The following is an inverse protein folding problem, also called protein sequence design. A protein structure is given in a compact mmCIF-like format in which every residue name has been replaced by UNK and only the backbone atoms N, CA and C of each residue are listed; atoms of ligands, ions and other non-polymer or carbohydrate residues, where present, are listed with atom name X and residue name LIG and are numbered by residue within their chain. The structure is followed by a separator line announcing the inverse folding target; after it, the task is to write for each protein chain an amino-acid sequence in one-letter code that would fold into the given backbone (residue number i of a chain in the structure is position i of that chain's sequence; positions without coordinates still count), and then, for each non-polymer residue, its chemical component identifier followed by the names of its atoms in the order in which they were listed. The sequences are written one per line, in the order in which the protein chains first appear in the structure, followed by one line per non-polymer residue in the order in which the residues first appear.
data_IF_493779554520
#
_entry.id   IF_493779554520
#
_cell.length_a   1.000
_cell.length_b   1.000
_cell.length_c   1.000
_cell.angle_alpha   90.00
_cell.angle_beta   90.00
_cell.angle_gamma   90.00
#
_symmetry.space_group_name_H-M   'P 1'
#
loop_
_entity.id
_entity.type
_entity.pdbx_description
1 polymer ?
#
# COMPACT_ATOMS: atom_id res chain seq x y z
N UNK A 1 -10.44 -10.07 -11.25
CA UNK A 1 -11.18 -11.36 -10.58
C UNK A 1 -11.30 -12.44 -11.62
N UNK A 2 -10.69 -13.49 -11.00
CA UNK A 2 -10.68 -14.70 -12.21
C UNK A 2 -12.20 -15.56 -11.49
N UNK A 3 -13.09 -16.38 -12.68
CA UNK A 3 -13.76 -17.42 -12.54
C UNK A 3 -13.41 -18.62 -12.34
N UNK A 4 -13.48 -19.65 -12.20
CA UNK A 4 -13.00 -20.96 -12.64
C UNK A 4 -14.20 -21.54 -13.46
N UNK A 5 -13.64 -21.72 -14.57
CA UNK A 5 -15.21 -22.30 -15.47
C UNK A 5 -15.41 -23.90 -15.63
N UNK A 6 -16.34 -24.17 -15.27
CA UNK A 6 -17.27 -25.62 -15.25
C UNK A 6 -16.89 -25.98 -16.96
N UNK A 7 -16.29 -26.72 -17.03
CA UNK A 7 -15.61 -27.27 -18.76
C UNK A 7 -16.82 -28.75 -18.67
N UNK A 8 -17.20 -28.77 -19.63
CA UNK A 8 -18.40 -30.39 -19.59
C UNK A 8 -19.02 -30.79 -18.05
N UNK A 9 -19.54 -29.82 -17.29
CA UNK A 9 -20.18 -30.13 -16.35
C UNK A 9 -19.33 -31.24 -15.28
N UNK A 10 -18.04 -30.69 -15.19
CA UNK A 10 -17.29 -32.35 -14.55
C UNK A 10 -16.57 -31.34 -13.83
N UNK A 11 -16.11 -30.29 -14.08
CA UNK A 11 -15.21 -29.50 -13.22
C UNK A 11 -16.06 -28.89 -12.42
N UNK A 12 -16.47 -28.69 -10.81
CA UNK A 12 -16.88 -27.64 -10.33
C UNK A 12 -16.00 -26.76 -10.18
N UNK A 13 -16.55 -25.49 -10.14
CA UNK A 13 -16.34 -24.18 -9.70
C UNK A 13 -16.22 -24.08 -8.25
N UNK A 14 -14.77 -23.59 -7.83
CA UNK A 14 -14.73 -23.29 -6.88
C UNK A 14 -15.72 -21.90 -6.32
N UNK A 15 -16.00 -21.88 -5.08
CA UNK A 15 -16.61 -20.76 -4.84
C UNK A 15 -16.03 -20.64 -3.07
N UNK A 16 -16.08 -19.54 -3.00
CA UNK A 16 -15.32 -18.72 -1.69
C UNK A 16 -15.96 -17.81 -0.99
N UNK A 17 -16.60 -18.15 0.39
CA UNK A 17 -17.78 -17.81 0.93
C UNK A 17 -17.41 -16.31 1.56
N UNK A 18 -17.88 -15.29 1.03
CA UNK A 18 -18.17 -13.71 1.55
C UNK A 18 -17.85 -13.68 2.42
N UNK A 19 -17.55 -13.44 3.55
CA UNK A 19 -17.49 -13.52 5.02
C UNK A 19 -18.15 -12.17 5.56
N UNK A 20 -18.33 -12.07 6.66
CA UNK A 20 -18.47 -10.72 7.35
C UNK A 20 -17.14 -10.04 7.59
N UNK A 21 -16.07 -10.58 7.86
CA UNK A 21 -14.71 -10.27 7.82
C UNK A 21 -14.23 -9.45 6.38
N UNK A 22 -14.55 -10.07 5.58
CA UNK A 22 -14.80 -9.58 4.39
C UNK A 22 -15.08 -8.34 4.38
N UNK A 23 -16.53 -8.35 4.41
CA UNK A 23 -17.72 -7.22 4.49
C UNK A 23 -16.83 -6.29 5.01
N UNK A 24 -16.46 -6.24 6.52
CA UNK A 24 -15.82 -5.48 7.34
C UNK A 24 -14.73 -4.55 6.82
N UNK A 25 -13.50 -5.72 6.30
CA UNK A 25 -12.22 -5.21 5.48
C UNK A 25 -12.94 -4.12 4.08
N UNK A 26 -13.83 -4.80 3.68
CA UNK A 26 -13.86 -4.01 2.07
C UNK A 26 -14.72 -2.54 2.51
N UNK A 27 -15.50 -2.33 4.00
CA UNK A 27 -15.91 -0.85 4.34
C UNK A 27 -14.77 -0.35 4.73
N UNK A 28 -14.02 -0.89 5.60
CA UNK A 28 -12.61 0.25 6.09
C UNK A 28 -11.77 0.44 4.27
N UNK A 29 -11.89 0.16 3.66
CA UNK A 29 -10.95 0.00 2.18
C UNK A 29 -11.44 1.27 1.75
N UNK A 30 -13.09 1.09 1.66
CA UNK A 30 -14.08 2.29 0.95
C UNK A 30 -14.08 3.60 1.68
N UNK A 31 -14.08 3.54 2.82
CA UNK A 31 -13.83 4.90 4.02
C UNK A 31 -12.37 5.48 3.38
N UNK A 32 -12.09 4.79 3.75
CA UNK A 32 -10.39 5.57 3.70
C UNK A 32 -9.58 5.68 1.49
N UNK A 33 -10.77 4.85 1.08
CA UNK A 33 -10.39 5.18 -0.27
C UNK A 33 -11.23 6.85 -0.60
N UNK A 34 -12.35 6.52 0.17
CA UNK A 34 -12.78 8.41 -0.22
C UNK A 34 -12.35 8.72 0.74
N UNK A 35 -12.21 8.42 1.66
CA UNK A 35 -11.53 9.78 2.33
C UNK A 35 -9.86 10.70 1.77
N UNK A 36 -8.92 9.56 1.11
CA UNK A 36 -8.28 10.13 0.29
C UNK A 36 -8.58 10.53 -0.73
N UNK A 37 -9.48 10.23 -1.17
CA UNK A 37 -10.18 10.74 -3.12
C UNK A 37 -10.33 11.97 -2.76
N UNK A 38 -10.83 12.48 -1.96
CA UNK A 38 -11.41 13.76 -1.50
C UNK A 38 -10.36 14.74 -1.36
N UNK A 39 -9.47 14.24 -0.45
CA UNK A 39 -8.53 15.27 0.02
C UNK A 39 -7.68 15.42 -1.59
N UNK A 40 -7.10 14.22 -1.76
CA UNK A 40 -6.63 14.24 -3.27
C UNK A 40 -7.06 14.85 -4.60
N UNK A 41 -7.99 15.16 -4.56
CA UNK A 41 -8.52 15.69 -5.45
C UNK A 41 -8.76 17.24 -5.15
N UNK A 42 -8.60 17.31 -4.01
CA UNK A 42 -9.15 18.93 -3.50
C UNK A 42 -7.55 19.95 -3.58
N UNK A 43 -6.77 19.14 -2.88
CA UNK A 43 -5.37 18.96 -3.22
C UNK A 43 -5.01 19.72 -4.61
N UNK A 44 -5.15 18.54 -5.88
CA UNK A 44 -5.03 19.02 -6.73
C UNK A 44 -5.63 20.01 -7.40
N UNK A 45 -6.90 20.46 -7.43
CA UNK A 45 -7.24 21.74 -7.86
C UNK A 45 -7.30 23.13 -7.38
N UNK A 46 -5.78 23.05 -6.47
CA UNK A 46 -5.43 23.58 -5.56
C UNK A 46 -3.71 24.15 -6.13
N UNK A 47 -3.19 22.73 -6.37
CA UNK A 47 -1.88 23.04 -7.15
C UNK A 47 -2.11 23.25 -8.79
N UNK A 48 -3.51 22.96 -9.27
CA UNK A 48 -3.65 23.24 -10.59
C UNK A 48 -4.21 24.48 -10.83
N UNK A 49 -4.61 25.44 -9.95
CA UNK A 49 -4.66 26.49 -9.86
C UNK A 49 -6.70 26.65 -10.21
N UNK A 50 -7.48 25.48 -10.17
CA UNK A 50 -8.79 25.22 -10.66
C UNK A 50 -9.07 25.00 -11.38
N UNK A 51 -7.62 24.44 -12.30
CA UNK A 51 -7.77 23.79 -13.53
C UNK A 51 -8.97 22.55 -13.48
N UNK A 52 -9.98 22.59 -14.41
CA UNK A 52 -10.78 21.33 -14.26
C UNK A 52 -10.23 20.44 -15.04
N UNK A 53 -10.36 19.17 -14.64
CA UNK A 53 -9.41 17.77 -15.49
C UNK A 53 -10.53 17.52 -16.62
N UNK A 54 -11.47 17.57 -16.49
CA UNK A 54 -12.53 16.95 -17.73
C UNK A 54 -12.55 18.03 -18.79
N UNK A 55 -11.34 19.10 -19.13
CA UNK A 55 -11.34 20.20 -20.09
C UNK A 55 -9.90 20.24 -20.32
N UNK A 56 -9.17 19.37 -19.18
CA UNK A 56 -7.36 19.27 -19.41
C UNK A 56 -7.29 18.59 -20.90
N UNK A 57 -6.38 18.86 -21.86
CA UNK A 57 -6.08 17.78 -22.87
C UNK A 57 -5.51 16.30 -22.34
N UNK A 58 -5.80 15.60 -23.32
CA UNK A 58 -5.84 14.32 -23.38
C UNK A 58 -4.06 13.98 -23.08
N UNK A 59 -3.52 14.62 -24.22
CA UNK A 59 -1.96 14.78 -24.07
C UNK A 59 -1.31 14.70 -22.75
N UNK A 60 -1.82 15.77 -22.20
CA UNK A 60 -1.18 16.48 -20.92
C UNK A 60 -1.67 15.33 -20.04
N UNK A 61 -3.15 15.05 -19.80
CA UNK A 61 -3.30 14.11 -19.00
C UNK A 61 -2.68 12.75 -19.01
N UNK A 62 -2.35 11.97 -19.82
CA UNK A 62 -1.65 10.68 -20.00
C UNK A 62 0.02 11.40 -19.79
N UNK A 63 0.57 12.43 -19.95
CA UNK A 63 1.86 12.93 -19.05
C UNK A 63 1.89 12.54 -17.88
N UNK A 64 0.64 13.64 -17.35
CA UNK A 64 0.72 13.27 -15.75
C UNK A 64 0.49 12.01 -15.06
N UNK A 65 -0.32 11.48 -15.79
CA UNK A 65 -0.22 9.77 -15.25
C UNK A 65 0.87 8.67 -15.61
N UNK A 66 1.52 9.30 -16.41
CA UNK A 66 2.53 8.60 -16.71
C UNK A 66 3.85 8.73 -15.43
N UNK A 67 4.01 10.15 -15.29
CA UNK A 67 4.73 10.78 -14.05
C UNK A 67 4.49 9.71 -12.71
N UNK A 68 3.11 10.39 -12.55
CA UNK A 68 2.56 9.62 -11.56
C UNK A 68 2.66 8.24 -11.20
N UNK A 69 2.73 7.07 -12.33
CA UNK A 69 3.15 5.71 -12.32
C UNK A 69 4.65 6.14 -11.64
N UNK A 70 5.55 6.35 -12.45
CA UNK A 70 6.68 6.16 -12.17
C UNK A 70 7.09 6.67 -11.05
N UNK A 71 6.73 7.59 -9.93
CA UNK A 71 6.66 8.30 -8.61
C UNK A 71 6.06 6.60 -7.70
N UNK A 72 5.09 5.93 -7.98
CA UNK A 72 4.34 5.18 -7.92
C UNK A 72 5.50 4.11 -7.27
N UNK A 73 5.94 3.37 -8.62
CA UNK A 73 7.28 2.30 -8.72
C UNK A 73 8.26 2.54 -7.80
N UNK A 74 8.89 4.22 -7.31
CA UNK A 74 9.66 4.40 -7.27
C UNK A 74 9.32 4.59 -5.27
N UNK A 75 8.18 4.83 -5.20
CA UNK A 75 8.46 4.25 -3.86
C UNK A 75 8.02 3.34 -3.49
N UNK A 76 7.42 1.99 -3.96
CA UNK A 76 7.12 0.70 -4.01
C UNK A 76 8.39 0.01 -4.06
N UNK A 77 9.60 0.51 -4.31
CA UNK A 77 10.82 -0.12 -4.58
C UNK A 77 11.76 0.08 -3.40
N UNK A 78 11.16 2.04 -3.16
CA UNK A 78 11.87 2.13 -1.81
C UNK A 78 10.77 1.80 -0.45
N UNK A 79 10.02 0.99 -0.69
CA UNK A 79 9.55 0.60 0.73
C UNK A 79 9.87 -0.83 0.90
N UNK A 80 9.99 -1.28 -0.34
CA UNK A 80 10.54 -2.51 -0.50
C UNK A 80 12.18 -2.62 0.21
N UNK A 81 12.82 -1.91 -0.20
CA UNK A 81 14.16 -1.72 0.60
C UNK A 81 13.66 -1.70 2.34
N UNK A 82 12.90 -0.71 2.53
CA UNK A 82 12.75 -0.70 3.85
C UNK A 82 11.70 -1.81 4.49
N UNK A 83 11.60 -2.26 3.90
CA UNK A 83 11.10 -3.87 4.80
C UNK A 83 11.94 -4.70 4.52
N UNK A 84 12.70 -4.69 3.75
CA UNK A 84 14.42 -5.91 3.96
C UNK A 84 14.58 -5.49 4.95
N UNK A 85 15.13 -4.06 5.50
CA UNK A 85 15.61 -3.70 6.75
C UNK A 85 15.22 -4.26 8.19
N UNK A 86 13.70 -3.80 7.84
CA UNK A 86 12.75 -4.54 9.30
C UNK A 86 12.68 -5.37 9.40
N UNK A 87 12.93 -6.46 8.25
CA UNK A 87 12.72 -8.06 8.14
C UNK A 87 13.92 -8.58 8.93
N UNK A 88 14.94 -7.78 8.37
CA UNK A 88 16.24 -8.09 8.83
C UNK A 88 16.80 -8.06 10.62
N UNK A 89 16.31 -7.16 11.00
CA UNK A 89 16.18 -6.26 12.23
C UNK A 89 15.31 -7.31 12.98
N UNK A 90 14.18 -7.68 12.46
CA UNK A 90 13.06 -8.52 13.70
C UNK A 90 13.37 -9.99 13.25
N UNK A 91 14.26 -10.54 12.61
CA UNK A 91 15.02 -11.63 12.24
C UNK A 91 15.92 -12.00 13.40
N UNK A 92 16.99 -10.91 13.61
CA UNK A 92 17.78 -10.85 14.25
C UNK A 92 17.18 -11.33 15.67
N UNK A 93 16.42 -10.07 16.09
CA UNK A 93 15.44 -10.43 17.22
C UNK A 93 14.76 -11.58 17.76
N UNK A 94 14.45 -11.90 16.78
CA UNK A 94 13.78 -13.37 16.70
C UNK A 94 14.27 -14.71 16.99
N UNK A 95 15.52 -14.70 15.89
CA UNK A 95 16.55 -15.95 16.12
C UNK A 95 17.56 -16.09 16.81
N UNK A 96 18.49 -15.11 17.23
CA UNK A 96 19.61 -14.82 17.70
C UNK A 96 19.65 -15.09 19.21
N UNK A 97 19.70 -16.06 20.04
CA UNK A 97 19.33 -16.19 21.45
C UNK A 97 20.58 -15.53 21.88
N UNK A 98 21.55 -14.94 21.22
CA UNK A 98 22.92 -14.39 21.64
C UNK A 98 22.18 -12.95 22.15
N UNK A 99 21.18 -12.21 21.21
CA UNK A 99 20.68 -11.01 21.80
C UNK A 99 20.48 -10.52 22.57
N UNK A 100 21.35 -9.78 23.77
CA UNK A 100 20.49 -9.49 24.69
C UNK A 100 19.05 -8.02 24.72
N UNK A 101 18.84 -8.29 26.22
CA UNK A 101 17.92 -7.18 26.16
C UNK A 101 18.00 -5.91 25.58
N UNK A 102 19.63 -5.53 25.51
CA UNK A 102 19.50 -4.04 25.23
C UNK A 102 19.95 -4.09 23.54
N UNK A 103 20.50 -4.82 23.58
CA UNK A 103 20.58 -5.43 21.92
C UNK A 103 18.58 -5.59 20.83
N UNK A 104 18.26 -6.01 21.56
CA UNK A 104 16.80 -6.10 20.94
C UNK A 104 15.64 -5.02 21.00
N UNK A 105 16.01 -3.64 22.11
CA UNK A 105 15.73 -2.93 22.26
C UNK A 105 16.11 -2.18 21.16
N UNK A 106 17.36 -1.86 21.31
CA UNK A 106 18.09 -1.21 19.99
C UNK A 106 17.43 -1.70 18.54
N UNK A 107 17.17 -2.67 18.82
CA UNK A 107 16.60 -3.03 16.72
C UNK A 107 15.14 -2.52 17.12
N UNK A 108 14.00 -2.72 17.61
CA UNK A 108 12.71 -1.95 17.84
C UNK A 108 12.87 -0.86 17.57
N UNK A 109 14.37 -0.11 18.33
CA UNK A 109 14.16 1.55 18.07
C UNK A 109 14.41 1.63 16.39
N UNK A 110 15.46 0.61 15.93
CA UNK A 110 15.72 1.23 14.68
C UNK A 110 14.35 0.58 13.70
N UNK A 111 13.86 -0.21 14.35
CA UNK A 111 12.56 -0.66 13.11
C UNK A 111 11.57 0.25 13.22
N UNK A 112 11.44 0.87 14.42
CA UNK A 112 10.18 2.09 14.79
C UNK A 112 10.81 3.34 13.82
N UNK A 113 12.49 3.57 14.17
CA UNK A 113 12.44 5.01 13.12
C UNK A 113 12.43 4.75 11.63
N UNK A 114 12.67 3.21 11.35
CA UNK A 114 12.59 2.92 9.60
C UNK A 114 11.32 3.20 9.74
N UNK A 115 10.36 2.79 10.09
CA UNK A 115 8.68 3.11 9.99
C UNK A 115 8.59 4.83 9.94
N UNK A 116 8.97 5.11 10.95
CA UNK A 116 8.22 6.83 11.65
C UNK A 116 8.94 7.72 11.11
N UNK A 117 10.36 7.66 11.03
CA UNK A 117 11.13 8.32 10.74
C UNK A 117 11.73 9.72 12.20
N UNK A 118 11.20 9.16 13.78
CA UNK A 118 11.38 9.65 14.27
C UNK A 118 11.76 8.41 15.60
N UNK A 119 12.15 9.32 16.92
CA UNK A 119 12.68 8.60 17.84
C UNK A 119 11.12 8.06 18.93
N UNK A 120 10.32 8.64 18.52
CA UNK A 120 9.56 9.49 19.52
C UNK A 120 8.27 8.28 19.39
#
# INVERSE_FOLDING_TARGET
MTTNKVVDGKTKQLEFEFTDAHRYHLEQIKLATCDLLDRKYKAGVQAYKGTKLWTMPAAKMVENAIEETIDQVTYLLSLRQQMRIIMELAYEGKNDESVCATTSRENCRAIWYTITGTDK
#
